data_IF_634087843568
#
_entry.id   IF_634087843568
#
_cell.length_a   1.000
_cell.length_b   1.000
_cell.length_c   1.000
_cell.angle_alpha   90.00
_cell.angle_beta   90.00
_cell.angle_gamma   90.00
#
_symmetry.space_group_name_H-M   'P 1'
#
loop_
_entity.id
_entity.type
_entity.pdbx_description
1 polymer ?
#
# COMPACT_ATOMS: atom_id res chain seq x y z
N UNK A 1 8.86 44.41 -22.91
CA UNK A 1 8.06 45.71 -21.84
C UNK A 1 6.44 45.16 -21.93
N UNK A 2 5.87 45.14 -21.24
CA UNK A 2 4.34 45.05 -20.81
C UNK A 2 3.69 43.41 -21.31
N UNK A 3 3.06 43.07 -20.41
CA UNK A 3 2.58 42.18 -19.35
C UNK A 3 1.66 41.47 -19.47
N UNK A 4 1.51 40.45 -18.01
CA UNK A 4 0.69 38.92 -18.14
C UNK A 4 -0.47 39.34 -17.63
N UNK A 5 -1.96 38.84 -18.60
CA UNK A 5 -3.36 39.24 -18.54
C UNK A 5 -3.93 37.38 -18.65
N UNK A 6 -3.51 36.80 -19.09
CA UNK A 6 -4.56 35.24 -18.99
C UNK A 6 -4.01 33.90 -18.24
N UNK A 7 -2.40 34.39 -17.09
CA UNK A 7 -2.31 33.70 -15.80
C UNK A 7 -3.66 34.01 -14.74
N UNK A 8 -4.13 35.31 -15.08
CA UNK A 8 -4.74 35.64 -13.48
C UNK A 8 -6.43 35.02 -13.75
N UNK A 9 -7.17 34.83 -15.03
CA UNK A 9 -8.48 34.33 -15.42
C UNK A 9 -8.60 33.09 -15.40
N UNK A 10 -7.37 31.90 -15.05
CA UNK A 10 -7.71 30.03 -14.81
C UNK A 10 -7.24 30.19 -13.57
N UNK A 11 -6.79 30.90 -12.49
CA UNK A 11 -6.27 31.04 -10.98
C UNK A 11 -8.06 31.23 -10.53
N UNK A 12 -8.72 32.30 -11.23
CA UNK A 12 -9.84 32.84 -10.61
C UNK A 12 -10.94 31.69 -10.16
N UNK A 13 -11.34 30.53 -11.05
CA UNK A 13 -11.75 29.88 -10.97
C UNK A 13 -11.87 28.74 -9.86
N UNK A 14 -10.27 28.34 -9.92
CA UNK A 14 -10.35 27.54 -8.37
C UNK A 14 -10.59 27.86 -7.32
N UNK A 15 -11.09 29.19 -7.15
CA UNK A 15 -11.47 29.60 -5.71
C UNK A 15 -12.73 29.96 -5.22
N UNK A 16 -13.90 29.54 -6.11
CA UNK A 16 -14.65 29.88 -6.29
C UNK A 16 -15.68 28.59 -5.00
N UNK A 17 -15.64 28.53 -3.87
CA UNK A 17 -16.83 28.48 -3.17
C UNK A 17 -17.14 27.23 -3.02
N UNK A 18 -16.95 25.99 -2.42
CA UNK A 18 -17.50 25.14 -1.74
C UNK A 18 -17.26 25.17 -0.18
N UNK A 19 -18.13 25.96 0.29
CA UNK A 19 -18.27 26.20 2.12
C UNK A 19 -18.81 24.99 2.34
N UNK A 20 -17.94 24.26 2.78
CA UNK A 20 -18.06 22.67 3.54
C UNK A 20 -16.70 23.24 4.94
N UNK A 21 -17.55 23.86 5.88
CA UNK A 21 -17.12 23.80 7.12
C UNK A 21 -16.32 22.28 7.69
N UNK A 22 -14.89 22.53 8.00
CA UNK A 22 -14.53 21.69 8.49
C UNK A 22 -14.61 21.28 9.96
N UNK A 23 -15.60 20.18 10.29
CA UNK A 23 -16.17 19.46 11.43
C UNK A 23 -15.65 18.01 10.94
N UNK A 24 -14.26 17.85 10.77
CA UNK A 24 -13.40 16.59 10.30
C UNK A 24 -12.90 15.66 11.69
N UNK A 25 -13.78 16.26 13.33
CA UNK A 25 -12.70 15.81 14.20
C UNK A 25 -13.29 16.16 15.27
N UNK A 26 -14.56 16.35 15.40
CA UNK A 26 -15.80 15.58 17.01
C UNK A 26 -16.18 14.34 16.74
N UNK A 27 -16.13 13.43 17.64
CA UNK A 27 -16.47 12.58 17.68
C UNK A 27 -18.16 12.87 18.47
N UNK A 28 -19.36 12.43 17.36
CA UNK A 28 -20.82 12.75 17.58
C UNK A 28 -21.17 12.04 18.13
N UNK A 29 -21.60 12.27 19.28
CA UNK A 29 -21.57 11.51 20.29
C UNK A 29 -23.62 11.04 20.47
N UNK A 30 -23.73 10.98 19.03
CA UNK A 30 -25.60 10.75 18.88
C UNK A 30 -26.01 9.16 19.17
N UNK A 31 -26.30 8.67 20.23
CA UNK A 31 -26.97 7.22 19.95
C UNK A 31 -27.56 7.16 18.58
N UNK A 32 -26.60 6.66 17.62
CA UNK A 32 -27.19 5.40 16.42
C UNK A 32 -27.39 4.07 17.09
N UNK A 33 -28.92 4.27 17.42
CA UNK A 33 -29.51 2.93 17.48
C UNK A 33 -29.34 2.02 16.65
N UNK A 34 -27.87 1.22 17.11
CA UNK A 34 -27.66 0.55 16.14
C UNK A 34 -28.78 -0.78 16.19
N UNK A 35 -29.57 -1.27 15.14
CA UNK A 35 -30.12 -2.14 15.04
C UNK A 35 -29.30 -4.13 15.72
N UNK A 36 -28.99 -4.30 16.74
CA UNK A 36 -28.33 -5.40 16.47
C UNK A 36 -29.04 -6.66 15.94
N UNK A 37 -27.84 -6.55 14.66
CA UNK A 37 -28.56 -8.26 14.21
C UNK A 37 -27.30 -8.67 14.76
N UNK A 38 -28.23 -9.97 15.58
CA UNK A 38 -27.70 -10.89 16.11
C UNK A 38 -27.84 -11.86 15.22
N UNK A 39 -26.36 -12.10 14.57
CA UNK A 39 -25.63 -12.94 13.83
C UNK A 39 -25.65 -13.22 14.85
N UNK A 40 -26.70 -15.14 15.05
CA UNK A 40 -26.35 -16.32 16.06
C UNK A 40 -24.78 -16.75 15.59
N UNK A 41 -24.37 -16.53 16.13
CA UNK A 41 -22.55 -17.20 15.78
C UNK A 41 -22.40 -18.66 15.81
N UNK A 42 -23.44 -19.13 14.47
CA UNK A 42 -23.27 -20.33 14.20
C UNK A 42 -21.77 -20.61 14.35
N UNK A 43 -21.34 -21.35 15.25
CA UNK A 43 -20.35 -22.61 15.30
C UNK A 43 -20.20 -23.14 14.07
N UNK A 44 -20.14 -23.16 12.81
CA UNK A 44 -19.81 -23.83 11.36
C UNK A 44 -19.03 -24.99 12.32
N UNK A 45 -19.96 -26.09 12.55
CA UNK A 45 -19.05 -27.78 12.38
C UNK A 45 -18.11 -28.07 11.46
N UNK A 46 -17.21 -28.97 11.26
CA UNK A 46 -16.38 -29.36 10.52
C UNK A 46 -16.63 -30.19 9.41
N UNK A 47 -17.34 -29.51 8.56
CA UNK A 47 -17.71 -30.17 7.18
C UNK A 47 -18.44 -29.33 6.01
N UNK A 48 -19.13 -28.35 6.54
CA UNK A 48 -20.42 -27.76 5.65
C UNK A 48 -19.63 -26.60 4.94
N UNK A 49 -18.99 -26.99 3.44
CA UNK A 49 -18.94 -26.83 2.11
C UNK A 49 -19.35 -25.13 1.98
N UNK A 50 -18.24 -24.53 2.75
CA UNK A 50 -18.00 -23.03 1.39
C UNK A 50 -16.76 -23.06 1.26
N UNK A 51 -16.11 -23.49 0.23
CA UNK A 51 -14.83 -23.03 -0.37
C UNK A 51 -14.69 -21.42 -0.66
N UNK A 52 -14.70 -20.05 0.13
CA UNK A 52 -14.76 -19.51 -0.09
C UNK A 52 -13.38 -19.07 -0.12
N UNK A 53 -12.62 -18.28 -1.32
CA UNK A 53 -11.83 -17.57 -1.51
C UNK A 53 -11.13 -17.48 -0.19
N UNK A 54 -10.40 -18.24 0.79
CA UNK A 54 -9.34 -17.88 1.68
C UNK A 54 -8.71 -16.70 1.32
N UNK A 55 -7.66 -15.67 1.71
CA UNK A 55 -6.93 -15.41 1.23
C UNK A 55 -5.55 -15.98 1.46
N UNK A 56 -4.89 -16.21 0.57
CA UNK A 56 -3.11 -17.00 1.20
C UNK A 56 -2.89 -16.35 2.33
N UNK A 57 -2.93 -15.25 2.51
CA UNK A 57 -2.58 -14.91 3.75
C UNK A 57 -3.29 -15.51 5.25
N UNK A 58 -4.43 -16.05 5.20
CA UNK A 58 -4.86 -16.96 5.78
C UNK A 58 -4.63 -18.51 6.20
N UNK A 59 -4.49 -18.98 5.44
CA UNK A 59 -4.20 -20.05 4.31
C UNK A 59 -2.65 -20.46 5.79
N UNK A 60 -2.05 -19.37 5.03
CA UNK A 60 -0.74 -19.59 5.59
C UNK A 60 -0.56 -19.72 7.09
N UNK A 61 -1.39 -19.17 8.05
CA UNK A 61 -1.73 -18.97 9.35
C UNK A 61 -1.14 -20.17 9.99
N UNK A 62 -1.94 -21.28 9.54
CA UNK A 62 -1.85 -22.81 10.11
C UNK A 62 -0.28 -23.39 10.37
N UNK A 63 0.59 -22.64 9.30
CA UNK A 63 2.01 -22.66 8.86
C UNK A 63 3.12 -22.26 9.91
N UNK A 64 2.36 -20.90 10.49
CA UNK A 64 3.10 -20.25 11.54
C UNK A 64 3.49 -20.80 12.85
N UNK A 65 4.83 -21.39 13.08
CA UNK A 65 5.36 -22.44 14.11
C UNK A 65 5.37 -21.08 15.19
N UNK A 66 4.92 -21.24 16.42
CA UNK A 66 5.03 -20.49 18.05
C UNK A 66 5.53 -20.57 18.53
N UNK A 67 6.44 -21.54 18.94
CA UNK A 67 7.12 -22.04 20.00
C UNK A 67 8.21 -21.90 19.00
N UNK A 68 9.75 -21.06 19.72
CA UNK A 68 11.06 -21.24 19.08
C UNK A 68 12.10 -22.40 19.36
N UNK A 69 12.52 -23.35 18.42
CA UNK A 69 13.33 -24.67 19.00
C UNK A 69 14.93 -24.04 19.01
N UNK A 70 15.21 -25.11 19.92
CA UNK A 70 17.01 -25.25 19.28
C UNK A 70 17.31 -25.25 18.03
N UNK A 71 17.13 -26.49 17.18
CA UNK A 71 17.34 -25.80 15.68
C UNK A 71 16.42 -25.06 15.10
N UNK A 72 15.81 -24.09 15.48
CA UNK A 72 15.73 -22.90 15.15
C UNK A 72 17.00 -21.71 15.56
N UNK A 73 17.66 -21.75 16.67
CA UNK A 73 18.05 -21.02 16.77
C UNK A 73 19.56 -20.97 16.34
N UNK A 74 20.08 -22.66 16.23
CA UNK A 74 21.12 -22.78 15.20
C UNK A 74 21.17 -22.67 13.75
N UNK A 75 20.00 -22.90 12.96
CA UNK A 75 19.55 -21.95 11.85
C UNK A 75 19.14 -20.34 12.00
N UNK A 76 19.22 -19.53 12.57
CA UNK A 76 19.44 -18.13 13.19
C UNK A 76 20.74 -17.86 13.20
N UNK A 77 21.73 -18.62 13.95
CA UNK A 77 22.90 -18.16 14.26
C UNK A 77 23.86 -18.44 13.04
N UNK A 78 23.51 -19.10 11.81
CA UNK A 78 23.56 -19.50 10.65
C UNK A 78 24.65 -17.94 9.77
N UNK A 79 26.00 -18.25 9.58
CA UNK A 79 26.41 -17.07 8.79
C UNK A 79 26.06 -16.62 7.58
N UNK A 80 25.51 -18.06 6.64
CA UNK A 80 24.81 -18.06 5.67
C UNK A 80 23.15 -17.65 5.36
N UNK A 81 23.06 -16.75 6.41
CA UNK A 81 21.04 -16.90 6.63
C UNK A 81 20.62 -15.95 5.92
N UNK A 82 21.71 -14.60 5.46
CA UNK A 82 21.36 -13.83 4.63
C UNK A 82 21.19 -13.94 3.21
N UNK A 83 22.09 -15.07 2.49
CA UNK A 83 22.10 -15.03 1.38
C UNK A 83 20.97 -16.28 0.93
N UNK A 84 20.74 -17.05 1.66
CA UNK A 84 19.55 -18.23 2.17
C UNK A 84 18.07 -17.40 2.43
N UNK A 85 18.20 -16.37 2.84
CA UNK A 85 16.76 -15.51 3.15
C UNK A 85 16.44 -14.61 1.69
N UNK A 86 17.56 -13.91 0.76
CA UNK A 86 17.52 -13.23 0.19
C UNK A 86 17.14 -14.43 -1.46
N UNK A 87 17.31 -15.33 -1.73
CA UNK A 87 17.25 -16.38 -2.57
C UNK A 87 15.63 -16.63 -2.27
N UNK A 88 14.78 -16.65 -1.37
CA UNK A 88 14.08 -17.38 -0.31
C UNK A 88 12.81 -16.16 -0.65
N UNK A 89 13.02 -14.79 -0.91
CA UNK A 89 12.37 -13.37 -0.54
C UNK A 89 11.43 -13.91 -2.09
N UNK A 90 11.76 -14.42 -3.41
CA UNK A 90 10.66 -14.50 -4.75
C UNK A 90 9.24 -15.85 -3.85
N UNK A 91 10.26 -16.73 -2.99
CA UNK A 91 9.27 -17.65 -2.71
C UNK A 91 8.30 -17.65 -1.51
N UNK A 92 8.52 -16.59 -0.68
CA UNK A 92 8.25 -15.75 0.57
C UNK A 92 6.78 -15.75 0.50
N UNK A 93 5.67 -15.96 1.31
CA UNK A 93 4.79 -15.80 1.55
C UNK A 93 4.26 -13.94 1.73
N UNK A 94 5.14 -12.93 1.60
CA UNK A 94 5.25 -11.49 1.45
C UNK A 94 4.96 -10.90 0.30
N UNK A 95 5.31 -11.94 -0.79
CA UNK A 95 5.89 -11.42 -2.29
C UNK A 95 4.12 -11.70 -2.26
N UNK A 96 3.38 -12.84 -2.29
CA UNK A 96 2.31 -13.44 -2.55
C UNK A 96 1.32 -12.61 -1.75
N UNK A 97 1.82 -12.23 -0.90
CA UNK A 97 0.22 -11.10 -0.07
C UNK A 97 0.41 -9.92 -0.83
N UNK A 98 1.43 -8.90 -0.71
CA UNK A 98 1.81 -8.03 -1.14
C UNK A 98 1.82 -7.97 -3.12
N UNK A 99 2.22 -8.71 -3.59
CA UNK A 99 2.41 -8.89 -5.03
C UNK A 99 1.22 -8.17 -5.93
N UNK A 100 -0.22 -8.23 -5.69
CA UNK A 100 -1.31 -7.78 -6.52
C UNK A 100 -1.57 -6.40 -6.55
N UNK A 101 -1.04 -5.99 -5.36
CA UNK A 101 -1.13 -4.30 -5.22
C UNK A 101 -0.26 -3.92 -5.68
N UNK A 102 1.16 -4.25 -5.94
CA UNK A 102 2.34 -3.76 -6.37
C UNK A 102 2.28 -3.91 -8.19
N UNK A 103 2.15 -5.12 -8.33
CA UNK A 103 1.61 -5.54 -9.75
C UNK A 103 0.64 -4.59 -10.85
N UNK A 104 -0.35 -4.15 -9.92
CA UNK A 104 -1.29 -3.11 -10.48
C UNK A 104 -0.42 -1.95 -10.42
N UNK A 105 0.61 -1.51 -9.40
CA UNK A 105 0.92 -0.07 -9.83
C UNK A 105 1.58 0.05 -10.57
N UNK A 106 2.95 -1.21 -10.70
CA UNK A 106 3.52 -1.33 -11.52
C UNK A 106 3.04 -1.28 -13.14
N UNK A 107 1.81 -1.70 -13.36
CA UNK A 107 1.35 -1.79 -14.47
C UNK A 107 0.87 0.11 -14.91
N UNK A 108 0.39 0.44 -13.89
CA UNK A 108 -0.37 1.70 -14.25
C UNK A 108 1.35 3.12 -14.82
N UNK A 109 2.59 2.49 -14.03
CA UNK A 109 3.40 2.95 -14.01
C UNK A 109 4.41 2.68 -15.78
N UNK A 110 3.96 1.72 -16.28
CA UNK A 110 4.61 1.21 -17.32
C UNK A 110 3.92 2.02 -18.32
N UNK A 111 2.11 1.85 -18.11
CA UNK A 111 1.85 2.74 -19.27
C UNK A 111 2.14 4.32 -19.72
N UNK A 112 2.05 4.82 -18.10
CA UNK A 112 2.45 6.02 -18.10
C UNK A 112 4.11 6.18 -18.50
N UNK A 113 4.76 5.34 -18.69
CA UNK A 113 6.23 5.58 -19.28
C UNK A 113 6.35 5.09 -20.50
N UNK A 114 5.15 4.19 -21.20
CA UNK A 114 5.02 4.10 -22.76
C UNK A 114 4.76 4.85 -23.23
N UNK A 115 3.59 5.35 -22.37
CA UNK A 115 2.73 6.89 -22.96
C UNK A 115 3.76 8.27 -23.23
N UNK A 116 4.39 8.50 -22.40
CA UNK A 116 5.74 9.11 -22.41
C UNK A 116 6.75 9.10 -23.19
N UNK A 117 7.04 8.04 -23.56
CA UNK A 117 8.28 7.17 -24.59
C UNK A 117 7.64 8.08 -25.94
N UNK A 118 6.31 7.47 -26.16
CA UNK A 118 5.88 7.80 -27.08
C UNK A 118 5.40 9.45 -27.72
N UNK A 119 5.26 10.42 -27.00
CA UNK A 119 4.69 11.46 -26.99
C UNK A 119 5.85 12.75 -26.57
N UNK A 120 6.54 11.95 -25.87
CA UNK A 120 7.90 13.16 -25.55
C UNK A 120 9.23 12.34 -26.09
N UNK A 121 9.29 11.59 -26.26
CA UNK A 121 10.03 11.04 -26.70
C UNK A 121 11.36 10.24 -25.66
N UNK A 122 12.54 9.51 -26.00
CA UNK A 122 13.44 9.00 -25.27
C UNK A 122 15.03 8.97 -25.42
N UNK A 123 15.61 8.46 -24.41
CA UNK A 123 16.91 8.99 -24.12
C UNK A 123 17.45 7.21 -24.27
N UNK A 124 17.90 7.35 -25.22
CA UNK A 124 18.82 5.87 -25.52
C UNK A 124 20.10 5.57 -24.55
N UNK A 125 20.98 4.67 -24.19
CA UNK A 125 21.90 4.30 -23.79
C UNK A 125 23.02 4.85 -23.91
N UNK A 126 22.90 5.44 -25.59
CA UNK A 126 23.95 6.35 -25.70
C UNK A 126 23.70 7.92 -25.74
N UNK A 127 22.70 7.99 -24.89
CA UNK A 127 22.30 9.63 -24.49
C UNK A 127 21.93 10.31 -26.00
N UNK A 128 21.62 9.66 -26.73
CA UNK A 128 21.00 10.54 -28.07
C UNK A 128 19.39 10.42 -28.14
N UNK A 129 18.99 11.41 -27.51
CA UNK A 129 17.17 11.81 -27.61
C UNK A 129 16.62 11.67 -29.21
N UNK A 130 15.98 10.24 -28.96
CA UNK A 130 14.89 9.94 -30.13
C UNK A 130 13.44 10.96 -30.08
N UNK A 131 13.15 10.78 -31.09
CA UNK A 131 12.17 12.06 -31.91
C UNK A 131 10.69 11.15 -31.33
N UNK A 132 9.93 11.58 -30.70
CA UNK A 132 8.48 11.42 -30.45
C UNK A 132 7.74 10.49 -31.75
N UNK A 133 7.45 9.66 -31.32
CA UNK A 133 6.63 8.60 -32.63
C UNK A 133 5.00 9.60 -32.92
N UNK A 134 4.36 10.16 -32.04
CA UNK A 134 3.36 11.21 -32.24
C UNK A 134 3.83 12.74 -32.03
N UNK A 135 4.20 13.12 -33.21
CA UNK A 135 4.45 14.76 -33.25
C UNK A 135 2.97 15.47 -32.89
N UNK A 136 2.04 15.26 -32.36
CA UNK A 136 0.92 16.48 -32.18
C UNK A 136 1.23 17.11 -31.10
N UNK A 137 0.80 18.40 -31.36
CA UNK A 137 0.62 19.98 -30.13
C UNK A 137 -0.14 19.65 -29.53
N UNK A 138 -1.01 18.70 -29.62
CA UNK A 138 -2.26 18.67 -28.62
C UNK A 138 -2.58 17.44 -27.11
N UNK A 139 -0.92 16.66 -27.40
CA UNK A 139 -1.20 15.65 -26.66
C UNK A 139 0.14 15.60 -26.06
N UNK A 140 -0.10 16.43 -24.31
CA UNK A 140 0.58 16.68 -23.24
C UNK A 140 1.45 15.35 -22.97
N UNK A 141 2.37 15.71 -22.84
CA UNK A 141 3.57 14.44 -21.62
C UNK A 141 2.81 14.21 -20.29
N UNK A 142 2.42 12.99 -19.45
CA UNK A 142 1.69 13.26 -18.54
C UNK A 142 3.37 13.58 -17.52
N UNK A 143 3.13 14.23 -16.59
CA UNK A 143 4.23 14.29 -15.55
C UNK A 143 3.41 15.01 -14.50
N UNK A 144 3.69 14.05 -12.83
CA UNK A 144 3.42 14.54 -11.56
C UNK A 144 4.11 15.46 -10.90
N UNK A 145 3.77 16.58 -10.62
CA UNK A 145 4.93 17.00 -9.15
C UNK A 145 5.42 16.25 -8.06
N UNK A 146 6.52 16.39 -8.18
CA UNK A 146 7.41 15.64 -6.61
C UNK A 146 7.54 15.63 -5.65
N UNK A 147 6.83 17.29 -5.79
CA UNK A 147 6.51 18.72 -4.20
C UNK A 147 6.00 17.95 -2.71
N UNK A 148 4.63 17.38 -3.50
CA UNK A 148 3.75 16.37 -2.34
C UNK A 148 4.41 15.24 -1.98
N UNK A 149 5.24 14.37 -2.55
CA UNK A 149 5.73 13.28 -2.18
C UNK A 149 7.43 13.67 -1.27
N UNK A 150 7.83 14.37 -1.83
CA UNK A 150 8.94 14.68 -0.98
C UNK A 150 8.27 15.73 0.32
N UNK A 151 7.13 16.19 0.83
CA UNK A 151 6.89 17.03 1.43
C UNK A 151 6.60 15.89 2.56
N UNK A 152 5.76 14.33 2.19
CA UNK A 152 5.39 13.79 2.49
C UNK A 152 5.79 12.42 3.48
N UNK A 153 7.02 11.77 2.43
CA UNK A 153 7.93 11.29 2.65
C UNK A 153 8.40 11.15 4.22
N UNK A 154 8.67 11.90 4.80
CA UNK A 154 8.63 11.44 6.48
C UNK A 154 7.75 11.21 7.51
N UNK A 155 6.42 11.50 6.83
CA UNK A 155 4.93 11.81 7.69
C UNK A 155 4.45 10.14 7.39
N UNK A 156 4.77 10.26 6.02
CA UNK A 156 4.23 8.37 6.07
C UNK A 156 5.67 7.34 6.45
N UNK A 157 6.49 7.56 6.68
CA UNK A 157 7.52 6.99 7.48
C UNK A 157 7.03 7.11 9.25
N UNK A 158 7.16 7.86 9.81
CA UNK A 158 6.54 7.67 10.96
C UNK A 158 5.34 7.21 11.08
N UNK A 159 4.35 7.40 10.47
CA UNK A 159 3.08 6.97 10.12
C UNK A 159 3.37 5.29 10.30
N UNK A 160 3.99 4.62 9.67
CA UNK A 160 4.20 3.23 9.41
C UNK A 160 5.10 2.97 10.65
N UNK A 161 5.93 3.43 11.18
CA UNK A 161 6.36 2.86 12.70
C UNK A 161 5.71 2.65 13.54
N UNK A 162 4.78 4.16 14.03
CA UNK A 162 3.54 3.92 14.85
C UNK A 162 2.58 2.47 14.55
N UNK A 163 2.57 2.51 13.05
CA UNK A 163 1.34 1.64 13.26
C UNK A 163 1.93 0.15 12.99
N UNK A 164 2.83 0.13 12.97
CA UNK A 164 3.73 -1.51 13.23
C UNK A 164 4.03 -2.04 14.84
N UNK A 165 4.27 -0.43 15.14
CA UNK A 165 4.20 -0.66 17.02
C UNK A 165 2.98 -1.24 17.89
N UNK A 166 2.07 -0.78 17.35
CA UNK A 166 0.79 -0.82 17.98
C UNK A 166 0.08 -1.85 17.67
N UNK A 167 0.39 -2.30 16.36
CA UNK A 167 -0.14 -3.63 15.99
C UNK A 167 1.13 -4.92 16.35
N UNK A 168 2.19 -4.45 16.78
CA UNK A 168 3.17 -5.49 17.46
C UNK A 168 2.52 -5.72 18.98
N UNK A 169 2.22 -4.64 19.43
CA UNK A 169 1.71 -4.57 21.06
C UNK A 169 0.45 -5.77 21.34
N UNK A 170 -0.10 -5.46 20.55
CA UNK A 170 -1.79 -6.08 20.20
C UNK A 170 -1.29 -7.29 19.93
N UNK A 171 -0.36 -7.78 19.15
CA UNK A 171 0.04 -9.31 18.66
C UNK A 171 0.24 -9.54 19.85
N UNK A 172 1.19 -8.79 21.08
CA UNK A 172 1.99 -10.00 21.78
C UNK A 172 0.83 -9.79 23.12
N UNK A 173 0.37 -8.85 23.43
CA UNK A 173 -1.15 -9.40 24.24
C UNK A 173 -1.99 -10.15 23.63
N UNK A 174 -2.40 -10.57 22.71
CA UNK A 174 -3.34 -11.77 22.28
C UNK A 174 -2.43 -12.72 22.52
N UNK A 175 -1.21 -13.25 22.42
CA UNK A 175 -0.10 -14.28 22.72
C UNK A 175 -0.26 -14.58 24.05
N UNK A 176 -0.05 -13.39 25.36
CA UNK A 176 -0.45 -13.99 26.44
C UNK A 176 -1.46 -14.28 27.10
N UNK A 177 -2.43 -13.82 26.16
CA UNK A 177 -4.39 -14.24 26.87
C UNK A 177 -4.63 -15.47 26.63
N UNK A 178 -4.10 -15.84 25.58
CA UNK A 178 -4.10 -17.09 24.92
C UNK A 178 -3.16 -18.29 25.42
N UNK A 179 -2.26 -17.88 25.88
CA UNK A 179 -0.91 -18.83 27.02
C UNK A 179 -1.41 -18.97 28.09
N UNK A 180 -2.62 -17.98 28.84
CA UNK A 180 -2.94 -17.93 30.55
C UNK A 180 -4.43 -18.90 30.25
N UNK A 181 -5.27 -19.54 29.36
CA UNK A 181 -6.07 -20.08 29.10
C UNK A 181 -6.25 -21.30 29.08
N UNK A 182 -4.28 -22.10 28.82
CA UNK A 182 -4.53 -23.62 29.09
C UNK A 182 -3.85 -24.14 30.20
#
# INVERSE_FOLDING_TARGET
MMKPTTAAILAALALAGSKHSAEAFVPNHSATSAKATTTSLSMAGPGDTATKDIPYGETSRQFRRTVYTHDDWVKHRSPNRFVKNLFSIGSSGIYKNVGREVSTTTTVATIIFLWNMLTVGYDDFNQIHHAPLIDNYYVPGLTLPLTPFTLASGSLGLLLVFRTNTAYQRWDEARKNWGMNM
#
